data_IF_252250950091
#
_entry.id   IF_252250950091
#
_cell.length_a   1.000
_cell.length_b   1.000
_cell.length_c   1.000
_cell.angle_alpha   90.00
_cell.angle_beta   90.00
_cell.angle_gamma   90.00
#
_symmetry.space_group_name_H-M   'P 1'
#
loop_
_entity.id
_entity.type
_entity.pdbx_description
1 polymer ?
#
# COMPACT_ATOMS: atom_id res chain seq x y z
N UNK A 1 -63.89 17.02 -4.02
CA UNK A 1 -64.36 17.80 -2.61
C UNK A 1 -63.32 18.09 -2.65
N UNK A 2 -63.11 19.60 -2.46
CA UNK A 2 -62.94 20.63 -1.90
C UNK A 2 -61.30 20.78 -1.32
N UNK A 3 -61.20 22.12 -1.27
CA UNK A 3 -60.74 22.96 -1.51
C UNK A 3 -59.29 24.11 -0.61
N UNK A 4 -58.78 24.69 -1.01
CA UNK A 4 -57.56 25.87 -1.04
C UNK A 4 -57.37 25.78 0.47
N UNK A 5 -56.13 26.51 1.11
CA UNK A 5 -55.54 27.81 0.65
C UNK A 5 -53.90 27.94 1.33
N UNK A 6 -53.22 28.67 1.05
CA UNK A 6 -53.07 29.97 0.56
C UNK A 6 -51.40 30.89 0.91
N UNK A 7 -50.91 31.00 -0.21
CA UNK A 7 -50.55 32.29 0.09
C UNK A 7 -48.40 32.79 0.14
N UNK A 8 -47.68 33.06 0.47
CA UNK A 8 -47.28 34.58 -0.74
C UNK A 8 -45.56 34.28 -0.67
N UNK A 9 -45.17 34.67 -2.05
CA UNK A 9 -44.94 36.55 -2.17
C UNK A 9 -43.46 36.38 -3.45
N UNK A 10 -43.89 36.84 -4.48
CA UNK A 10 -43.29 38.42 -5.03
C UNK A 10 -42.31 38.14 -5.50
N UNK A 11 -40.94 38.81 -6.29
CA UNK A 11 -41.13 39.33 -7.48
C UNK A 11 -40.19 39.20 -8.57
N UNK A 12 -40.26 39.30 -9.87
CA UNK A 12 -40.87 40.52 -10.55
C UNK A 12 -40.58 40.24 -12.19
N UNK A 13 -40.63 41.21 -12.89
CA UNK A 13 -41.65 40.84 -14.49
C UNK A 13 -40.86 41.60 -15.42
N UNK A 14 -40.63 40.94 -17.19
CA UNK A 14 -40.95 41.74 -18.01
C UNK A 14 -40.59 40.63 -19.16
N UNK A 15 -41.46 40.85 -20.53
CA UNK A 15 -42.10 41.46 -20.89
C UNK A 15 -41.84 41.89 -22.55
N UNK A 16 -42.60 41.10 -23.47
CA UNK A 16 -42.92 41.08 -24.48
C UNK A 16 -41.73 41.61 -25.78
N UNK A 17 -42.04 41.38 -26.96
CA UNK A 17 -43.05 41.08 -28.53
C UNK A 17 -42.72 40.52 -29.34
N UNK A 18 -43.13 40.04 -30.37
CA UNK A 18 -43.03 39.09 -31.54
C UNK A 18 -42.69 39.73 -32.83
N UNK A 19 -41.62 39.12 -33.39
CA UNK A 19 -41.88 39.25 -35.01
C UNK A 19 -42.21 40.36 -36.28
N UNK A 20 -42.09 39.95 -37.53
CA UNK A 20 -41.21 39.14 -38.59
C UNK A 20 -40.13 39.50 -39.26
N UNK A 21 -39.57 38.48 -40.39
CA UNK A 21 -38.50 38.62 -41.45
C UNK A 21 -39.08 39.99 -42.65
N UNK A 22 -38.45 39.85 -43.82
CA UNK A 22 -37.05 39.33 -44.02
C UNK A 22 -36.53 40.49 -44.98
N UNK A 23 -35.22 40.54 -45.79
CA UNK A 23 -34.66 40.25 -47.06
C UNK A 23 -33.19 40.77 -47.32
N UNK A 24 -32.64 40.77 -48.34
CA UNK A 24 -31.21 40.65 -48.86
C UNK A 24 -30.84 41.93 -49.60
N UNK A 25 -29.25 41.77 -50.21
CA UNK A 25 -28.58 42.00 -51.05
C UNK A 25 -27.26 41.74 -51.18
N UNK A 26 -26.83 41.54 -52.34
CA UNK A 26 -25.42 41.13 -52.09
C UNK A 26 -24.53 42.13 -53.19
N UNK A 27 -23.62 42.13 -52.75
CA UNK A 27 -22.10 42.99 -53.76
C UNK A 27 -21.16 42.57 -53.47
N UNK A 28 -20.51 41.71 -54.38
CA UNK A 28 -19.62 41.38 -55.04
C UNK A 28 -17.97 41.92 -55.44
N UNK A 29 -16.93 42.31 -54.69
CA UNK A 29 -16.03 43.63 -55.75
C UNK A 29 -14.55 42.65 -55.15
N UNK A 30 -13.97 41.95 -56.82
CA UNK A 30 -12.83 41.21 -56.73
C UNK A 30 -11.92 43.00 -56.85
N UNK A 31 -10.94 43.70 -57.10
CA UNK A 31 -9.42 42.67 -57.10
C UNK A 31 -8.36 43.64 -57.20
N UNK A 32 -7.13 42.69 -56.69
CA UNK A 32 -6.13 43.19 -57.15
C UNK A 32 -4.62 44.33 -57.06
N UNK A 33 -3.52 44.24 -56.03
CA UNK A 33 -2.40 44.32 -56.47
C UNK A 33 -2.09 45.65 -55.82
N UNK A 34 -0.75 45.63 -55.58
CA UNK A 34 0.74 45.82 -55.68
C UNK A 34 1.16 47.04 -54.79
N UNK A 35 2.29 46.45 -54.07
CA UNK A 35 3.35 47.06 -54.30
C UNK A 35 3.82 48.56 -53.16
N UNK A 36 4.52 47.74 -52.25
CA UNK A 36 5.68 48.19 -51.13
C UNK A 36 5.43 49.78 -50.46
N UNK A 37 6.09 49.86 -49.42
CA UNK A 37 6.80 51.32 -49.17
C UNK A 37 7.06 50.61 -47.32
N UNK A 38 8.52 50.40 -46.88
CA UNK A 38 9.42 50.60 -46.18
C UNK A 38 9.10 50.06 -44.61
N UNK A 39 10.00 49.38 -44.24
CA UNK A 39 10.33 49.10 -42.84
C UNK A 39 10.14 50.00 -41.65
N UNK A 40 9.73 49.57 -40.92
CA UNK A 40 10.02 49.40 -39.51
C UNK A 40 10.06 48.50 -38.48
N UNK A 41 11.20 48.17 -38.05
CA UNK A 41 11.47 46.82 -36.72
C UNK A 41 10.63 47.18 -35.55
N UNK A 42 10.24 46.14 -34.96
CA UNK A 42 9.50 45.42 -33.76
C UNK A 42 10.01 44.06 -33.64
N UNK A 43 10.81 43.86 -32.74
CA UNK A 43 10.58 42.19 -32.35
C UNK A 43 9.59 41.81 -31.87
N UNK A 44 9.47 40.28 -32.14
CA UNK A 44 8.56 40.26 -30.91
C UNK A 44 8.65 38.79 -31.22
N UNK A 45 9.21 37.76 -30.57
CA UNK A 45 9.06 36.41 -30.27
C UNK A 45 8.42 35.44 -30.46
N UNK A 46 8.84 34.29 -31.30
CA UNK A 46 8.39 32.91 -31.21
C UNK A 46 8.35 32.37 -30.11
N UNK A 47 7.70 32.09 -29.41
CA UNK A 47 7.56 30.22 -29.42
C UNK A 47 6.03 29.69 -29.47
N UNK A 48 6.29 28.55 -30.98
CA UNK A 48 4.80 27.78 -30.48
C UNK A 48 4.75 26.62 -29.32
N UNK A 49 3.39 27.32 -29.25
CA UNK A 49 2.80 26.07 -28.01
C UNK A 49 2.33 24.78 -28.90
N UNK A 50 2.68 23.70 -29.17
CA UNK A 50 2.23 22.36 -29.50
C UNK A 50 1.78 21.51 -28.24
N UNK A 51 0.78 21.55 -27.93
CA UNK A 51 -0.10 20.73 -27.03
C UNK A 51 -0.18 19.32 -27.29
N UNK A 52 1.57 18.67 -26.74
CA UNK A 52 1.45 17.16 -26.87
C UNK A 52 0.73 16.82 -25.91
N UNK A 53 -0.43 15.40 -26.34
CA UNK A 53 -0.53 15.18 -25.49
C UNK A 53 -0.04 13.64 -24.83
N UNK A 54 0.19 13.86 -23.61
CA UNK A 54 0.58 13.13 -22.92
C UNK A 54 -0.52 11.68 -22.79
N UNK A 55 0.05 10.81 -23.55
CA UNK A 55 -0.64 9.35 -23.31
C UNK A 55 -0.46 8.71 -21.79
N UNK A 56 -1.25 8.92 -20.77
CA UNK A 56 -1.04 7.95 -19.81
C UNK A 56 -0.61 6.77 -20.12
N UNK A 57 1.15 6.61 -19.49
CA UNK A 57 1.08 5.21 -19.46
C UNK A 57 0.10 4.31 -18.78
N UNK A 58 -0.27 3.31 -18.87
CA UNK A 58 -1.07 2.40 -17.28
C UNK A 58 0.58 2.41 -16.61
N UNK A 59 0.30 3.19 -15.55
CA UNK A 59 1.41 2.75 -14.24
C UNK A 59 1.46 1.43 -13.85
N UNK A 60 2.19 0.58 -14.27
CA UNK A 60 2.51 -0.93 -14.10
C UNK A 60 3.13 -1.11 -12.38
N UNK A 61 2.80 -1.24 -11.57
CA UNK A 61 3.06 -1.73 -10.24
C UNK A 61 3.19 -1.01 -9.45
N UNK A 62 1.69 -0.75 -8.47
CA UNK A 62 1.88 -1.00 -7.57
C UNK A 62 1.06 -2.32 -6.39
N UNK A 63 1.99 -3.25 -6.19
CA UNK A 63 1.55 -4.43 -5.59
C UNK A 63 1.31 -4.46 -3.97
N UNK A 64 0.29 -4.53 -4.07
CA UNK A 64 -0.60 -6.05 -3.08
C UNK A 64 -1.67 -6.31 -4.08
N UNK A 65 -2.05 -7.80 -4.09
CA UNK A 65 -3.32 -8.41 -3.85
C UNK A 65 -3.06 -9.58 -2.74
N UNK A 66 -2.34 -9.62 -2.20
CA UNK A 66 -2.20 -10.59 -0.65
C UNK A 66 -0.65 -10.91 -0.13
N UNK A 67 0.42 -10.16 -0.84
CA UNK A 67 1.83 -10.40 0.16
C UNK A 67 2.72 -9.23 -0.55
N UNK A 68 2.42 -7.94 -0.45
CA UNK A 68 3.19 -6.99 -0.65
C UNK A 68 4.73 -6.89 0.28
N UNK A 69 5.66 -6.44 0.24
CA UNK A 69 6.82 -6.34 1.08
C UNK A 69 6.99 -5.22 1.86
N UNK A 70 6.71 -5.24 2.56
CA UNK A 70 6.84 -4.01 3.75
C UNK A 70 8.49 -3.67 4.42
N UNK A 71 8.78 -2.39 4.30
CA UNK A 71 10.23 -2.48 4.91
C UNK A 71 10.54 -1.17 6.13
N UNK A 72 11.12 -1.66 6.89
CA UNK A 72 11.44 -0.89 8.01
C UNK A 72 12.24 0.17 7.64
N UNK A 73 12.44 1.58 7.51
CA UNK A 73 12.57 2.22 7.48
C UNK A 73 13.22 3.42 8.77
N UNK A 74 13.94 4.39 8.21
CA UNK A 74 14.40 5.57 9.02
C UNK A 74 13.67 6.49 8.79
N UNK A 75 13.16 7.42 10.48
CA UNK A 75 12.03 8.56 10.05
C UNK A 75 12.68 9.18 9.42
N UNK A 76 11.27 9.78 8.24
CA UNK A 76 11.62 10.97 7.51
C UNK A 76 11.75 10.17 6.00
N UNK A 77 12.37 9.39 5.49
CA UNK A 77 13.38 8.37 4.57
C UNK A 77 12.82 6.96 4.21
N UNK A 78 12.90 6.83 3.19
CA UNK A 78 12.82 5.20 2.55
C UNK A 78 13.78 4.45 3.08
N UNK A 79 15.11 4.94 3.63
CA UNK A 79 16.57 4.31 3.97
C UNK A 79 16.15 2.92 4.65
N UNK A 80 16.03 1.70 4.04
CA UNK A 80 15.95 0.78 5.46
C UNK A 80 16.83 0.63 6.43
N UNK A 81 16.29 0.39 7.64
CA UNK A 81 16.79 0.15 8.89
C UNK A 81 16.52 -1.69 9.26
N UNK A 82 17.81 -2.22 9.53
CA UNK A 82 18.00 -3.42 9.42
C UNK A 82 18.13 -3.68 10.88
N UNK A 83 18.02 -2.69 11.77
CA UNK A 83 17.95 -3.27 13.00
C UNK A 83 17.53 -2.44 14.04
N UNK A 84 16.98 -2.61 15.39
CA UNK A 84 17.11 -1.25 16.27
C UNK A 84 17.24 -2.15 17.62
N UNK A 85 17.18 -0.80 18.75
CA UNK A 85 16.85 -1.41 20.22
C UNK A 85 15.51 -1.05 20.26
N UNK A 86 15.34 -1.38 21.31
CA UNK A 86 13.42 -1.33 21.91
C UNK A 86 12.80 0.34 21.53
N UNK A 87 14.08 1.16 21.37
CA UNK A 87 13.34 2.66 21.84
C UNK A 87 13.78 3.27 20.32
N UNK A 88 14.16 2.63 19.47
CA UNK A 88 14.21 2.45 17.87
C UNK A 88 13.28 3.18 17.43
N UNK A 89 12.93 4.19 16.94
CA UNK A 89 12.03 5.45 16.25
C UNK A 89 12.39 4.67 14.94
N UNK A 90 11.42 4.38 14.19
CA UNK A 90 10.92 4.03 12.77
C UNK A 90 10.16 4.60 11.53
N UNK A 91 9.71 4.57 10.82
CA UNK A 91 8.87 4.10 9.72
C UNK A 91 8.51 2.89 9.05
N UNK A 92 6.90 2.64 8.06
CA UNK A 92 7.45 1.48 7.15
C UNK A 92 7.14 1.86 5.63
N UNK A 93 8.18 1.95 5.11
CA UNK A 93 8.08 1.91 3.90
C UNK A 93 7.67 0.83 2.83
N UNK A 94 6.59 1.66 1.70
CA UNK A 94 5.81 0.32 0.92
C UNK A 94 6.11 0.79 -0.17
N UNK A 95 6.25 -0.28 -1.33
CA UNK A 95 6.13 0.15 -2.47
C UNK A 95 5.35 0.94 -3.37
N UNK A 96 6.46 1.95 -4.02
CA UNK A 96 5.68 3.13 -4.86
C UNK A 96 3.89 2.63 -5.26
N UNK A 97 3.34 3.70 -4.81
CA UNK A 97 1.84 3.92 -5.16
C UNK A 97 1.16 2.15 -4.52
N UNK A 98 1.80 2.07 -3.19
CA UNK A 98 0.81 0.95 -2.41
C UNK A 98 -0.71 0.81 -2.24
N UNK A 99 -1.67 0.39 -2.97
CA UNK A 99 -3.09 0.92 -2.28
C UNK A 99 -4.08 -0.62 -2.34
N UNK A 100 -4.73 -0.13 -1.80
CA UNK A 100 -5.88 -1.22 -1.27
C UNK A 100 -6.93 -1.42 -2.73
N UNK A 101 -7.54 -2.50 -2.91
CA UNK A 101 -8.03 -2.46 -4.21
C UNK A 101 -9.39 -2.17 -4.42
N UNK A 102 -9.79 -1.08 -3.28
CA UNK A 102 -10.56 -0.13 -3.22
C UNK A 102 -10.53 1.37 -2.31
N UNK A 103 -11.02 2.62 -2.36
CA UNK A 103 -10.78 3.43 -1.60
C UNK A 103 -11.55 3.75 -0.48
N UNK A 104 -11.72 4.49 0.47
CA UNK A 104 -12.25 4.44 2.01
C UNK A 104 -13.68 5.52 1.52
N UNK A 105 -13.10 6.50 0.47
CA UNK A 105 -14.64 7.02 0.55
C UNK A 105 -15.63 6.46 -0.51
N UNK A 106 -15.42 5.99 -1.45
CA UNK A 106 -16.61 5.41 -2.05
C UNK A 106 -16.77 3.72 -1.74
N UNK A 107 -15.39 2.84 -1.53
CA UNK A 107 -15.69 1.32 -1.38
C UNK A 107 -15.61 1.01 0.41
N UNK A 108 -15.28 2.17 1.20
CA UNK A 108 -15.49 1.62 2.76
C UNK A 108 -14.14 0.91 2.66
N UNK A 109 -13.04 1.02 2.20
CA UNK A 109 -11.96 0.24 2.23
C UNK A 109 -11.07 1.06 3.77
N UNK A 110 -10.22 0.11 4.50
CA UNK A 110 -9.89 0.85 5.72
C UNK A 110 -7.71 -0.14 5.36
N UNK A 111 -7.67 0.84 6.29
CA UNK A 111 -6.24 0.76 6.60
C UNK A 111 -5.30 0.11 7.86
N UNK A 112 -5.08 -1.02 8.14
CA UNK A 112 -4.52 -1.10 9.53
C UNK A 112 -3.26 -1.41 9.43
N UNK A 113 -2.37 -0.79 10.54
CA UNK A 113 -1.30 -2.17 11.26
C UNK A 113 -1.69 -3.18 11.84
N UNK A 114 -0.76 -4.35 11.98
CA UNK A 114 -0.55 -5.56 12.49
C UNK A 114 0.68 -5.85 13.04
N UNK A 115 0.42 -7.01 14.32
CA UNK A 115 1.74 -7.75 14.52
C UNK A 115 1.72 -8.26 15.21
N UNK A 116 1.96 -9.77 14.71
CA UNK A 116 1.17 -11.06 15.07
C UNK A 116 2.34 -12.24 15.09
N UNK A 117 2.51 -13.13 15.81
CA UNK A 117 4.10 -14.85 15.62
C UNK A 117 3.82 -14.73 14.04
N UNK A 118 5.18 -14.78 14.11
CA UNK A 118 5.48 -15.51 12.36
C UNK A 118 4.37 -16.68 12.09
N UNK A 119 4.44 -16.91 11.22
CA UNK A 119 3.67 -17.42 10.47
C UNK A 119 1.95 -17.93 10.49
N UNK A 120 1.57 -16.20 11.47
CA UNK A 120 -0.07 -16.32 10.85
C UNK A 120 -0.44 -16.09 9.84
N UNK A 121 -1.56 -16.82 9.52
CA UNK A 121 -1.85 -16.47 7.61
C UNK A 121 -2.22 -15.07 8.04
N UNK A 122 -2.10 -13.41 7.68
CA UNK A 122 -2.82 -12.40 8.12
C UNK A 122 -3.63 -12.53 7.08
N UNK A 123 -4.04 -13.57 5.61
CA UNK A 123 -5.17 -13.25 4.99
C UNK A 123 -6.49 -13.54 5.80
N UNK A 124 -6.49 -14.48 6.68
CA UNK A 124 -7.29 -15.09 7.78
C UNK A 124 -7.91 -14.37 8.89
N UNK A 125 -7.22 -12.88 8.85
CA UNK A 125 -7.43 -11.91 10.40
C UNK A 125 -8.75 -11.18 9.73
N UNK A 126 -9.55 -10.70 10.61
CA UNK A 126 -10.76 -10.25 10.62
C UNK A 126 -10.63 -9.06 11.51
N UNK A 127 -10.31 -7.62 10.92
CA UNK A 127 -9.95 -6.44 11.64
C UNK A 127 -11.43 -5.81 11.60
N UNK A 128 -12.58 -6.04 12.55
CA UNK A 128 -13.85 -5.26 12.82
C UNK A 128 -14.02 -3.63 12.66
N UNK A 129 -14.91 -3.01 12.91
CA UNK A 129 -14.68 -2.08 13.28
C UNK A 129 -14.47 -1.14 14.70
N UNK A 130 -14.08 -0.21 14.98
CA UNK A 130 -13.55 0.07 15.94
C UNK A 130 -12.50 -0.26 17.02
N UNK A 131 -12.06 0.86 17.96
CA UNK A 131 -10.67 0.45 18.68
C UNK A 131 -11.21 0.14 19.83
N UNK A 132 -10.17 -1.09 20.56
CA UNK A 132 -8.35 -1.80 19.90
C UNK A 132 -9.74 -2.75 18.75
N UNK A 133 -9.28 -2.56 17.78
CA UNK A 133 -9.81 -3.94 16.75
C UNK A 133 -9.11 -4.88 16.67
N UNK A 134 -8.43 -5.40 17.54
CA UNK A 134 -7.43 -6.87 17.56
C UNK A 134 -8.60 -7.93 18.45
N UNK A 135 -8.28 -9.27 17.89
CA UNK A 135 -8.81 -10.35 18.88
C UNK A 135 -7.43 -10.08 20.09
N UNK A 136 -7.90 -11.47 20.49
CA UNK A 136 -6.86 -11.49 21.81
C UNK A 136 -5.37 -11.92 21.08
N UNK A 137 -4.40 -11.40 21.59
CA UNK A 137 -3.02 -12.14 21.14
C UNK A 137 -2.72 -11.00 19.64
N UNK A 138 -3.79 -10.65 19.14
CA UNK A 138 -3.08 -9.30 18.20
C UNK A 138 -2.89 -7.92 18.47
N UNK A 139 -1.97 -7.59 17.95
CA UNK A 139 -1.25 -6.06 17.93
C UNK A 139 -1.55 -5.35 16.39
N UNK A 140 -0.77 -4.41 17.04
CA UNK A 140 -0.60 -3.41 15.38
C UNK A 140 0.48 -2.11 16.19
N UNK A 141 1.15 -1.95 14.75
CA UNK A 141 2.50 -1.16 15.12
C UNK A 141 1.53 0.18 16.18
N UNK A 142 2.23 0.83 17.00
CA UNK A 142 2.03 1.36 17.95
C UNK A 142 3.34 2.93 17.64
N UNK A 143 2.23 3.87 17.31
CA UNK A 143 3.28 5.56 17.36
C UNK A 143 3.92 5.73 18.77
N UNK A 144 4.86 6.12 19.13
CA UNK A 144 5.97 6.51 20.40
C UNK A 144 5.03 7.36 21.24
N UNK A 145 3.78 7.72 20.91
CA UNK A 145 2.79 8.32 21.80
C UNK A 145 2.02 7.70 22.37
N UNK A 146 2.40 5.88 22.36
CA UNK A 146 1.31 4.90 22.75
C UNK A 146 -0.19 4.69 21.89
N UNK A 147 -0.22 5.36 20.80
CA UNK A 147 -0.98 4.76 19.87
C UNK A 147 -1.09 3.27 18.61
N UNK A 148 -2.55 2.76 18.95
CA UNK A 148 -1.77 2.01 17.53
C UNK A 148 -2.30 2.91 16.48
N UNK A 149 -1.87 2.68 15.49
CA UNK A 149 -1.86 3.21 14.00
C UNK A 149 -2.87 2.27 13.27
N UNK A 150 -4.45 2.31 13.25
CA UNK A 150 -5.22 1.40 12.83
C UNK A 150 -6.22 2.35 12.58
N UNK A 151 -7.67 1.41 11.64
CA UNK A 151 -8.26 2.36 11.16
C UNK A 151 -8.39 3.63 10.56
N UNK A 152 -7.30 3.83 9.54
CA UNK A 152 -6.75 4.48 8.79
C UNK A 152 -7.65 4.60 7.04
N UNK A 153 -7.64 5.97 7.06
CA UNK A 153 -8.59 6.36 5.52
C UNK A 153 -7.23 5.92 4.22
N UNK A 154 -7.84 4.89 3.25
CA UNK A 154 -6.53 5.95 1.85
C UNK A 154 -7.24 7.05 1.38
N UNK A 155 -5.97 7.39 0.21
CA UNK A 155 -6.42 8.52 -0.31
C UNK A 155 -8.01 8.14 -1.52
N UNK A 156 -8.66 9.15 -1.38
CA UNK A 156 -9.74 9.27 -1.77
C UNK A 156 -9.51 8.65 -3.47
N UNK A 157 -10.82 7.87 -4.07
CA UNK A 157 -10.42 7.35 -5.03
C UNK A 157 -9.57 6.55 -5.92
N UNK A 158 -8.37 6.78 -5.24
CA UNK A 158 -7.11 6.08 -5.72
C UNK A 158 -6.78 5.00 -4.66
N UNK A 159 -7.35 4.92 -3.71
CA UNK A 159 -7.23 3.72 -2.86
C UNK A 159 -5.66 3.87 -2.03
N UNK A 160 -4.95 4.50 -2.66
CA UNK A 160 -3.18 4.67 -1.98
C UNK A 160 -3.27 5.01 -0.29
N UNK A 161 -2.76 3.88 0.12
CA UNK A 161 -1.94 3.82 1.79
C UNK A 161 -1.02 5.21 1.49
N UNK A 162 -1.81 5.74 3.01
CA UNK A 162 -1.23 7.56 3.16
C UNK A 162 -1.10 7.56 4.36
N UNK A 163 -0.35 8.25 5.01
CA UNK A 163 -0.27 9.02 6.29
C UNK A 163 0.42 7.77 6.99
N UNK A 164 1.21 7.44 6.84
CA UNK A 164 2.03 6.31 7.19
C UNK A 164 2.68 6.98 8.36
N UNK A 165 3.15 6.72 10.11
CA UNK A 165 3.62 7.45 11.20
C UNK A 165 4.76 7.48 10.86
N UNK A 166 6.14 8.65 11.39
CA UNK A 166 7.13 8.69 10.98
C UNK A 166 7.99 8.01 12.58
N UNK A 167 7.31 7.54 13.64
CA UNK A 167 7.96 7.64 14.76
C UNK A 167 7.14 6.35 15.33
N UNK A 168 7.23 4.86 14.90
CA UNK A 168 7.09 3.55 15.28
C UNK A 168 7.62 3.39 16.40
N UNK A 169 7.51 2.57 16.85
CA UNK A 169 8.26 2.24 18.02
C UNK A 169 8.22 0.90 19.21
N UNK A 170 9.00 0.20 18.93
CA UNK A 170 8.88 -1.18 19.70
C UNK A 170 8.71 -1.33 21.47
N UNK A 171 9.02 -0.14 22.03
CA UNK A 171 8.93 -0.07 23.44
C UNK A 171 7.47 -0.10 24.09
N UNK A 172 6.35 0.49 23.35
CA UNK A 172 5.10 1.21 23.37
C UNK A 172 4.38 -0.35 23.73
N UNK A 173 4.75 -2.03 22.76
CA UNK A 173 4.37 -2.79 22.74
C UNK A 173 4.83 -3.45 24.62
N UNK A 174 5.31 -2.96 25.11
CA UNK A 174 6.16 -3.53 26.49
C UNK A 174 4.58 -2.65 27.42
N UNK A 175 4.89 -1.41 26.78
CA UNK A 175 4.02 -0.73 27.82
C UNK A 175 2.48 -0.68 27.82
N UNK A 176 1.88 -1.28 26.56
CA UNK A 176 0.99 -1.77 26.20
C UNK A 176 0.40 -2.54 26.98
N UNK A 177 1.39 -3.76 27.22
CA UNK A 177 0.58 -4.98 28.18
C UNK A 177 1.62 -6.27 27.44
N UNK A 178 2.26 -5.92 26.60
CA UNK A 178 2.91 -7.08 26.10
C UNK A 178 4.10 -7.70 26.74
N UNK A 179 3.71 -8.77 27.59
CA UNK A 179 4.75 -9.28 28.70
C UNK A 179 5.92 -9.70 27.74
N UNK A 180 7.13 -9.12 28.20
CA UNK A 180 8.83 -9.86 27.48
C UNK A 180 8.93 -10.75 27.15
N UNK A 181 8.18 -11.65 27.73
CA UNK A 181 8.31 -13.33 27.74
C UNK A 181 7.48 -13.75 26.72
N UNK A 182 6.47 -13.00 25.89
CA UNK A 182 5.26 -13.69 25.26
C UNK A 182 5.95 -12.78 23.95
N UNK A 183 6.69 -11.93 23.77
CA UNK A 183 7.55 -11.15 22.84
C UNK A 183 9.01 -11.77 22.23
N UNK A 184 9.03 -12.56 23.53
CA UNK A 184 10.41 -13.82 23.60
C UNK A 184 10.43 -14.99 23.76
N UNK A 185 9.09 -15.48 22.57
CA UNK A 185 8.34 -17.06 22.67
C UNK A 185 9.28 -18.19 22.34
N UNK A 186 10.08 -18.27 21.87
CA UNK A 186 11.12 -18.84 21.60
C UNK A 186 11.91 -19.89 22.76
N UNK A 187 12.82 -20.64 22.63
CA UNK A 187 13.77 -21.94 23.23
C UNK A 187 14.58 -20.83 24.24
N UNK A 188 14.27 -21.13 25.89
CA UNK A 188 14.45 -20.40 26.82
C UNK A 188 14.18 -18.93 27.05
N UNK A 189 13.14 -18.27 26.48
CA UNK A 189 12.56 -17.09 26.39
C UNK A 189 14.05 -15.70 25.42
N UNK A 190 14.70 -16.17 24.86
CA UNK A 190 15.62 -15.34 24.33
C UNK A 190 15.41 -15.26 23.11
N UNK A 191 14.62 -15.13 22.29
CA UNK A 191 14.17 -14.70 21.18
C UNK A 191 12.46 -15.15 20.72
N UNK A 192 12.19 -14.36 19.66
CA UNK A 192 11.10 -14.22 19.41
C UNK A 192 10.69 -13.71 18.11
N UNK A 193 9.90 -14.28 16.80
CA UNK A 193 10.15 -13.85 15.59
C UNK A 193 8.51 -13.56 15.40
N UNK A 194 8.29 -12.28 14.77
CA UNK A 194 7.33 -11.61 14.55
C UNK A 194 6.84 -11.44 13.44
N UNK A 195 5.76 -10.55 12.52
CA UNK A 195 5.30 -10.82 11.66
C UNK A 195 4.72 -9.12 11.20
N UNK A 196 5.33 -8.19 10.72
CA UNK A 196 3.90 -7.04 11.27
C UNK A 196 4.40 -6.34 10.12
N UNK A 197 3.35 -5.16 9.82
CA UNK A 197 3.04 -4.67 8.74
C UNK A 197 1.77 -4.00 8.02
N UNK A 198 1.47 -3.82 7.12
CA UNK A 198 0.21 -2.94 6.80
C UNK A 198 -0.95 -3.95 6.10
N UNK A 199 -1.98 -3.87 6.57
CA UNK A 199 -3.52 -4.39 5.64
C UNK A 199 -3.91 -3.55 5.42
N UNK A 200 -4.55 -3.71 3.99
CA UNK A 200 -6.19 -3.25 3.39
C UNK A 200 -7.06 -4.02 3.79
N UNK A 201 -8.66 -3.36 4.27
CA UNK A 201 -9.52 -4.27 4.50
C UNK A 201 -10.72 -3.71 3.74
N UNK A 202 -12.09 -4.25 3.61
CA UNK A 202 -12.92 -3.81 2.71
C UNK A 202 -13.92 -3.73 3.51
N UNK A 203 -15.12 -3.19 3.73
CA UNK A 203 -15.93 -3.04 3.87
C UNK A 203 -16.61 -3.74 5.23
N UNK A 204 -16.16 -5.12 5.05
CA UNK A 204 -16.63 -5.99 6.07
C UNK A 204 -15.68 -6.43 6.84
N UNK A 205 -14.39 -5.79 7.20
CA UNK A 205 -12.60 -5.88 7.60
C UNK A 205 -12.52 -7.26 7.29
N UNK A 206 -12.42 -7.66 6.32
CA UNK A 206 -11.67 -9.11 5.94
C UNK A 206 -10.34 -8.15 4.78
N UNK A 207 -9.14 -8.81 5.00
CA UNK A 207 -8.17 -8.79 4.59
C UNK A 207 -8.44 -8.55 2.79
N UNK A 208 -8.19 -7.54 1.48
CA UNK A 208 -7.91 -7.23 0.52
C UNK A 208 -6.85 -7.81 -0.52
N UNK A 209 -5.75 -6.99 1.06
CA UNK A 209 -4.28 -6.64 0.61
C UNK A 209 -3.31 -6.49 1.88
N UNK A 210 -2.17 -6.89 1.67
CA UNK A 210 -1.43 -6.68 3.08
C UNK A 210 0.32 -6.26 2.42
N UNK A 211 0.59 -5.63 3.63
CA UNK A 211 2.26 -5.72 2.95
C UNK A 211 3.05 -6.07 4.31
N UNK A 212 4.48 -7.07 4.26
CA UNK A 212 4.55 -7.51 5.52
C UNK A 212 6.09 -7.28 5.39
N UNK A 213 6.08 -7.47 7.07
CA UNK A 213 8.29 -7.37 7.28
C UNK A 213 8.14 -8.97 8.59
N UNK A 214 9.06 -9.53 8.43
CA UNK A 214 9.34 -10.02 9.64
C UNK A 214 10.59 -9.78 10.54
N UNK A 215 10.01 -9.58 11.58
CA UNK A 215 11.35 -8.99 12.91
C UNK A 215 12.02 -10.33 13.87
N UNK A 216 12.77 -10.03 14.03
CA UNK A 216 13.08 -11.10 14.91
C UNK A 216 13.77 -10.30 16.19
N UNK A 217 12.98 -10.59 17.57
CA UNK A 217 13.29 -9.76 18.32
C UNK A 217 14.56 -10.52 19.49
N UNK A 218 15.69 -10.27 19.63
CA UNK A 218 16.20 -11.22 20.54
C UNK A 218 16.24 -10.13 21.99
N UNK A 219 16.41 -11.28 23.31
CA UNK A 219 16.98 -10.99 24.68
C UNK A 219 18.27 -9.82 24.53
N UNK A 220 18.26 -9.06 24.86
CA UNK A 220 19.32 -7.75 24.83
C UNK A 220 19.33 -7.61 26.37
N UNK A 221 20.07 -7.75 27.37
CA UNK A 221 20.18 -6.94 28.97
C UNK A 221 20.58 -5.59 28.71
N UNK A 222 21.56 -5.13 27.97
CA UNK A 222 22.07 -4.10 28.43
C UNK A 222 20.59 -3.23 27.03
N UNK A 223 19.52 -3.04 27.09
CA UNK A 223 18.80 -2.40 26.59
C UNK A 223 17.63 -2.15 27.13
N UNK A 224 17.39 -0.69 26.81
CA UNK A 224 16.36 -0.21 27.89
C UNK A 224 14.90 -1.07 28.35
N UNK A 225 14.14 -1.76 27.42
CA UNK A 225 13.25 -2.45 27.39
C UNK A 225 14.13 -4.20 27.23
N UNK A 226 15.18 -4.27 27.67
CA UNK A 226 15.48 -6.16 27.42
C UNK A 226 15.80 -6.94 25.79
N UNK A 227 15.33 -5.95 24.93
CA UNK A 227 15.46 -6.40 23.85
C UNK A 227 15.51 -5.42 22.69
N UNK A 228 16.57 -6.08 21.61
CA UNK A 228 16.81 -5.70 20.38
C UNK A 228 15.92 -6.62 19.04
N UNK A 229 15.78 -5.60 18.02
CA UNK A 229 15.06 -6.21 16.94
C UNK A 229 15.92 -6.39 15.72
N UNK A 230 15.87 -6.96 14.79
CA UNK A 230 16.19 -7.12 13.77
C UNK A 230 15.22 -7.70 12.78
N UNK A 231 15.40 -6.69 10.95
CA UNK A 231 14.36 -6.98 10.62
C UNK A 231 14.80 -8.40 9.56
N UNK A 232 14.18 -9.24 9.04
CA UNK A 232 14.21 -10.26 8.64
C UNK A 232 13.74 -10.10 6.79
N UNK A 233 14.59 -9.20 6.13
CA UNK A 233 14.05 -8.74 4.87
C UNK A 233 13.55 -9.92 3.90
N UNK A 234 12.26 -9.47 3.47
CA UNK A 234 11.58 -10.61 2.57
C UNK A 234 10.01 -10.32 2.83
N UNK A 235 9.22 -10.47 1.73
CA UNK A 235 7.85 -10.60 2.21
C UNK A 235 7.36 -11.52 2.89
N UNK A 236 6.22 -11.36 3.87
CA UNK A 236 5.80 -12.33 4.87
C UNK A 236 6.02 -13.85 4.03
N UNK A 237 6.58 -14.70 5.29
CA UNK A 237 6.66 -16.15 4.60
C UNK A 237 7.36 -16.55 4.29
N UNK A 238 8.54 -16.14 4.29
CA UNK A 238 9.91 -16.63 3.55
C UNK A 238 10.34 -17.91 4.54
N UNK A 239 9.41 -18.95 4.07
CA UNK A 239 9.45 -19.96 4.75
C UNK A 239 11.49 -20.67 4.53
N UNK A 240 11.81 -21.19 5.58
CA UNK A 240 13.37 -21.61 5.22
C UNK A 240 13.05 -22.20 4.41
N UNK A 241 14.18 -22.41 3.24
CA UNK A 241 14.66 -23.45 2.19
C UNK A 241 14.42 -24.82 3.51
N UNK A 242 14.05 -25.80 2.97
CA UNK A 242 14.01 -27.35 3.77
C UNK A 242 13.88 -27.85 2.26
N UNK A 243 15.08 -28.93 2.01
CA UNK A 243 14.99 -29.94 1.00
C UNK A 243 14.69 -31.25 1.86
N UNK A 244 13.70 -32.00 1.58
CA UNK A 244 13.49 -33.31 2.62
C UNK A 244 13.63 -34.65 1.80
N UNK A 245 13.99 -36.12 1.38
CA UNK A 245 14.00 -36.92 0.61
C UNK A 245 14.62 -37.92 1.45
N UNK A 246 14.28 -39.34 1.01
CA UNK A 246 14.99 -40.53 1.68
C UNK A 246 15.79 -40.62 1.71
N UNK A 247 16.45 -41.12 2.70
CA UNK A 247 18.13 -41.04 3.14
C UNK A 247 18.42 -41.98 2.26
N UNK A 248 18.01 -42.83 1.68
CA UNK A 248 18.62 -43.47 0.30
C UNK A 248 17.65 -44.23 -0.32
N UNK A 249 18.53 -44.12 -1.21
CA UNK A 249 17.58 -45.29 -2.75
C UNK A 249 18.42 -46.53 -3.30
N UNK A 250 17.71 -47.31 -3.85
CA UNK A 250 18.75 -48.81 -4.26
C UNK A 250 18.23 -48.54 -6.26
N UNK A 251 19.29 -48.53 -6.74
CA UNK A 251 18.76 -48.73 -8.07
C UNK A 251 18.90 -50.06 -8.90
N UNK A 252 18.25 -50.78 -9.80
CA UNK A 252 18.96 -52.09 -10.22
C UNK A 252 19.53 -51.72 -11.47
N UNK A 253 20.92 -52.59 -11.82
CA UNK A 253 20.76 -52.16 -13.22
C UNK A 253 20.05 -52.85 -14.24
N UNK A 254 19.96 -51.84 -15.61
CA UNK A 254 19.14 -51.86 -16.60
C UNK A 254 17.65 -51.62 -16.04
N UNK A 255 17.30 -51.38 -14.89
CA UNK A 255 15.65 -50.83 -14.64
C UNK A 255 15.84 -49.20 -14.51
N UNK A 256 15.24 -48.54 -14.94
CA UNK A 256 14.52 -47.22 -14.72
C UNK A 256 13.94 -47.27 -13.06
N UNK A 257 14.50 -46.18 -12.51
CA UNK A 257 13.75 -45.96 -11.21
C UNK A 257 13.69 -44.71 -10.83
N UNK A 258 12.94 -43.88 -10.10
CA UNK A 258 12.90 -42.62 -9.40
C UNK A 258 13.42 -42.18 -8.25
N UNK A 259 13.82 -40.55 -8.05
CA UNK A 259 14.11 -40.58 -6.65
C UNK A 259 13.45 -38.94 -6.16
N UNK A 260 12.49 -39.29 -5.51
CA UNK A 260 11.71 -38.03 -5.43
C UNK A 260 12.34 -37.01 -4.27
N UNK A 261 12.76 -35.63 -4.52
CA UNK A 261 12.91 -34.51 -3.80
C UNK A 261 12.00 -33.59 -3.29
N UNK A 262 11.83 -32.71 -2.22
CA UNK A 262 10.28 -32.36 -2.03
C UNK A 262 11.36 -30.68 -1.68
N UNK A 263 11.66 -29.88 -2.38
CA UNK A 263 11.98 -28.66 -1.19
C UNK A 263 10.57 -27.85 -1.42
N UNK A 264 10.74 -26.97 0.05
CA UNK A 264 9.60 -26.00 0.46
C UNK A 264 10.28 -24.91 0.67
N UNK A 265 9.70 -23.96 0.80
CA UNK A 265 10.17 -22.48 0.95
C UNK A 265 9.51 -21.43 -0.11
N UNK A 266 9.53 -19.87 0.29
CA UNK A 266 9.48 -19.32 -0.04
C UNK A 266 9.99 -18.15 -0.30
N UNK A 267 10.53 -17.28 -1.70
CA UNK A 267 10.11 -18.34 -2.71
C UNK A 267 10.73 -19.61 -2.77
N UNK A 268 9.62 -20.68 -3.61
CA UNK A 268 9.93 -21.91 -3.66
C UNK A 268 11.06 -22.40 -4.52
N UNK A 269 12.07 -22.90 -3.32
CA UNK A 269 13.82 -23.14 -4.29
C UNK A 269 13.70 -23.92 -5.60
N UNK A 270 14.20 -23.53 -6.37
CA UNK A 270 14.35 -24.57 -7.97
C UNK A 270 15.72 -25.25 -7.32
N UNK A 271 14.88 -26.35 -8.16
CA UNK A 271 16.34 -27.87 -8.09
C UNK A 271 16.72 -27.94 -9.07
N UNK A 272 17.51 -27.89 -9.71
CA UNK A 272 19.04 -28.99 -10.37
C UNK A 272 19.28 -29.61 -10.54
N UNK A 273 19.73 -30.89 -11.57
CA UNK A 273 20.24 -31.59 -11.43
C UNK A 273 21.92 -31.67 -12.67
N UNK A 274 22.81 -31.87 -12.35
CA UNK A 274 23.96 -31.74 -13.42
C UNK A 274 24.31 -33.29 -12.98
N UNK A 275 25.17 -33.83 -14.62
CA UNK A 275 25.66 -35.33 -14.35
C UNK A 275 24.93 -35.73 -15.38
N UNK A 276 26.09 -36.73 -16.21
CA UNK A 276 25.36 -38.28 -16.81
C UNK A 276 24.59 -39.13 -15.27
N UNK A 277 23.22 -39.70 -15.88
CA UNK A 277 22.39 -40.68 -15.33
C UNK A 277 23.10 -42.07 -15.76
#
# INVERSE_FOLDING_TARGET
>A
MNRIAAERSVTGTAGGVQGPTPVAVTGQGRNRTRSAWKALLAAAGLLAGTAGLVAAAPGMAGASTLDGVATPASQGTTSYLASGGSTTEFTVALPAQAACSGDSATNGYRVFSYFVEAGTNVANITFPSGNPNFGANQYGLIEKAGNFWEDQNTAPTTGEIINIPNDFEWEALITKGLALNSLLYQSSNTQGVWEAGIACTNSSGVVSDYWNSQFTFNKASGDPNGFNWMDVPGPAGSQVPAITAANNTTFTEGQAGTFTVTATGNPTPALGEFGTL
#
